data_IF_174287569155
#
_entry.id   IF_174287569155
#
_cell.length_a   1.000
_cell.length_b   1.000
_cell.length_c   1.000
_cell.angle_alpha   90.00
_cell.angle_beta   90.00
_cell.angle_gamma   90.00
#
_symmetry.space_group_name_H-M   'P 1'
#
loop_
_entity.id
_entity.type
_entity.pdbx_description
1 polymer ?
#
# COMPACT_ATOMS: atom_id res chain seq x y z
N UNK A 1 0.01 21.52 5.72
CA UNK A 1 0.59 21.04 6.81
C UNK A 1 0.05 19.73 6.62
N UNK A 2 0.50 18.71 5.45
CA UNK A 2 0.17 17.86 4.96
C UNK A 2 1.17 16.75 5.96
N UNK A 3 -0.42 15.83 6.20
CA UNK A 3 -0.17 14.34 7.54
C UNK A 3 -0.30 13.09 6.74
N UNK A 4 0.91 12.35 7.11
CA UNK A 4 1.26 11.63 6.47
C UNK A 4 0.93 10.01 7.36
N UNK A 5 0.03 9.14 7.21
CA UNK A 5 -0.45 7.85 7.83
C UNK A 5 0.21 6.43 7.28
N UNK A 6 0.25 5.39 7.99
CA UNK A 6 0.75 4.22 7.63
C UNK A 6 0.12 3.37 8.66
N UNK A 7 0.25 1.86 8.26
CA UNK A 7 0.23 0.36 9.26
C UNK A 7 1.09 -0.03 9.06
N UNK A 8 2.29 -0.89 10.12
CA UNK A 8 2.68 -2.15 10.23
C UNK A 8 1.96 -3.28 10.43
N UNK A 9 2.07 -4.21 10.31
CA UNK A 9 1.71 -5.77 9.97
C UNK A 9 1.08 -5.75 10.90
N UNK A 10 1.92 -5.92 12.22
CA UNK A 10 2.04 -6.94 13.19
C UNK A 10 1.48 -5.21 14.48
N UNK A 11 1.85 -4.02 14.32
CA UNK A 11 1.71 -3.42 15.37
C UNK A 11 1.45 -2.06 15.08
N UNK A 12 -0.01 -1.69 15.17
CA UNK A 12 -0.11 -0.33 14.56
C UNK A 12 -0.03 1.01 15.18
N UNK A 13 1.29 1.29 14.35
CA UNK A 13 2.07 2.43 14.80
C UNK A 13 2.06 3.55 13.26
N UNK A 14 1.75 4.91 14.24
CA UNK A 14 1.06 6.20 13.85
C UNK A 14 2.63 7.31 13.96
N UNK A 15 3.04 7.97 12.92
CA UNK A 15 3.25 9.23 13.47
C UNK A 15 2.81 10.78 12.91
N UNK A 16 3.35 11.67 12.99
CA UNK A 16 3.32 12.80 12.53
C UNK A 16 4.17 13.42 12.23
N UNK A 17 4.85 14.28 11.07
CA UNK A 17 5.86 14.88 10.51
C UNK A 17 5.58 16.04 10.97
N UNK A 18 6.54 16.60 11.60
CA UNK A 18 6.68 18.45 11.75
C UNK A 18 7.54 18.81 11.10
N UNK A 19 7.00 19.86 9.85
CA UNK A 19 8.20 20.82 8.85
C UNK A 19 8.85 21.94 9.51
N UNK A 20 9.90 22.22 9.04
CA UNK A 20 10.65 23.18 9.46
C UNK A 20 10.77 23.84 8.17
N UNK A 21 11.15 25.33 8.25
CA UNK A 21 10.90 26.03 6.88
C UNK A 21 12.00 26.41 6.23
N UNK A 22 13.01 25.31 6.03
CA UNK A 22 13.87 25.83 5.61
C UNK A 22 14.57 24.13 4.13
N UNK A 23 15.04 25.12 2.62
CA UNK A 23 15.40 23.58 2.00
C UNK A 23 16.71 23.22 2.26
N UNK A 24 16.86 21.60 2.61
CA UNK A 24 17.69 20.87 2.95
C UNK A 24 18.09 20.28 1.15
N UNK A 25 19.84 21.20 1.23
CA UNK A 25 20.67 21.11 0.28
C UNK A 25 21.64 20.08 0.24
N UNK A 26 21.70 19.39 1.35
CA UNK A 26 22.14 17.88 1.41
C UNK A 26 21.86 17.09 2.55
N UNK A 27 22.36 15.78 1.89
CA UNK A 27 21.38 14.40 2.85
C UNK A 27 22.40 14.40 4.63
N UNK A 28 22.30 15.68 5.03
CA UNK A 28 22.17 15.54 6.53
C UNK A 28 21.08 15.27 7.24
N UNK A 29 21.08 13.86 7.95
CA UNK A 29 20.29 13.29 8.41
C UNK A 29 19.18 14.43 9.25
N UNK A 30 18.05 14.37 7.84
CA UNK A 30 16.41 14.54 9.43
C UNK A 30 16.17 12.94 9.93
N UNK A 31 16.71 13.60 11.79
CA UNK A 31 16.30 12.35 12.01
C UNK A 31 14.24 13.22 12.06
N UNK A 32 12.98 12.48 11.62
CA UNK A 32 11.95 12.95 11.84
C UNK A 32 11.46 12.72 13.52
N UNK A 33 11.29 13.67 13.98
CA UNK A 33 10.69 13.33 15.44
C UNK A 33 9.32 12.84 15.23
N UNK A 34 9.25 11.46 15.12
CA UNK A 34 8.36 10.67 15.65
C UNK A 34 7.47 10.77 16.64
N UNK A 35 6.73 11.31 16.83
CA UNK A 35 4.78 11.37 18.15
C UNK A 35 4.77 10.11 17.63
N UNK A 36 5.10 9.12 17.93
CA UNK A 36 4.08 7.75 18.55
C UNK A 36 2.68 8.23 18.11
N UNK A 37 1.69 8.46 17.73
CA UNK A 37 0.23 8.52 17.71
C UNK A 37 -0.35 7.76 18.81
N UNK A 38 -0.81 8.26 19.74
CA UNK A 38 -1.58 7.78 20.82
C UNK A 38 -2.49 6.22 20.09
N UNK A 39 -2.51 4.91 20.86
CA UNK A 39 -3.03 3.73 20.37
C UNK A 39 -4.22 4.31 19.20
N UNK A 40 -4.27 3.76 18.48
CA UNK A 40 -5.60 3.50 17.26
C UNK A 40 -6.26 3.41 18.92
N UNK A 41 -7.58 4.81 18.29
CA UNK A 41 -8.85 4.31 19.06
C UNK A 41 -9.32 2.92 19.01
N UNK A 42 -9.36 2.34 20.25
CA UNK A 42 -10.39 0.86 20.20
C UNK A 42 -11.30 0.93 19.49
N UNK A 43 -11.07 0.45 18.47
CA UNK A 43 -12.80 0.40 17.43
C UNK A 43 -12.38 -1.23 16.62
N UNK A 44 -10.92 -1.55 16.42
CA UNK A 44 -11.06 -3.33 15.42
C UNK A 44 -9.81 -4.21 16.53
N UNK A 45 -10.05 -5.28 16.60
CA UNK A 45 -9.72 -6.39 17.18
C UNK A 45 -9.05 -7.06 15.53
N UNK A 46 -8.94 -6.67 14.72
CA UNK A 46 -8.18 -7.15 13.58
C UNK A 46 -6.49 -6.83 13.38
N UNK A 47 -5.88 -7.73 13.18
CA UNK A 47 -4.87 -7.62 12.66
C UNK A 47 -4.35 -8.44 10.97
N UNK A 48 -3.68 -7.26 10.41
CA UNK A 48 -3.68 -7.47 8.76
C UNK A 48 -4.68 -6.71 8.19
N UNK A 49 -5.00 -5.56 8.68
CA UNK A 49 -6.68 -5.17 7.68
C UNK A 49 -5.21 -4.13 7.02
N UNK A 50 -5.93 -4.26 5.37
CA UNK A 50 -5.67 -3.65 4.36
C UNK A 50 -5.54 -1.90 4.69
N UNK A 51 -4.74 -0.75 4.60
CA UNK A 51 -4.85 0.33 5.14
C UNK A 51 -4.42 1.15 3.40
N UNK A 52 -5.27 2.06 3.89
CA UNK A 52 -5.34 3.50 2.64
C UNK A 52 -5.36 4.83 3.02
N UNK A 53 -4.86 5.62 2.56
CA UNK A 53 -5.16 7.19 3.37
C UNK A 53 -6.41 7.63 2.12
N UNK A 54 -7.14 8.26 2.99
CA UNK A 54 -8.29 9.26 2.17
C UNK A 54 -7.89 10.44 2.35
N UNK A 55 -7.68 11.32 3.43
CA UNK A 55 -7.55 12.36 3.51
C UNK A 55 -6.59 12.67 3.97
N UNK A 56 -5.95 14.16 4.13
CA UNK A 56 -5.26 14.60 5.74
C UNK A 56 -5.62 14.37 7.22
N UNK A 57 -6.13 14.02 7.39
CA UNK A 57 -7.19 13.16 8.95
C UNK A 57 -7.59 11.81 8.45
N UNK A 58 -8.21 11.27 7.74
CA UNK A 58 -8.85 10.31 7.80
C UNK A 58 -7.96 8.81 6.78
N UNK A 59 -8.12 7.90 7.67
CA UNK A 59 -7.46 6.46 7.36
C UNK A 59 -8.39 5.39 7.32
N UNK A 60 -8.60 4.81 5.98
CA UNK A 60 -9.33 3.50 5.93
C UNK A 60 -8.65 1.86 6.23
N UNK A 61 -9.07 1.46 6.66
CA UNK A 61 -9.01 0.24 7.35
C UNK A 61 -9.86 -1.03 6.72
N UNK A 62 -9.32 -2.26 5.87
CA UNK A 62 -10.54 -3.23 5.01
C UNK A 62 -10.02 -4.48 5.67
N UNK A 63 -11.09 -5.22 6.22
CA UNK A 63 -11.22 -6.67 6.27
C UNK A 63 -9.55 -6.90 7.51
N UNK A 64 -9.22 -7.97 7.06
CA UNK A 64 -8.22 -8.16 8.44
C UNK A 64 -8.80 -9.67 9.04
N UNK A 65 -7.98 -9.80 10.27
CA UNK A 65 -8.24 -11.23 10.80
C UNK A 65 -8.12 -11.35 12.66
N UNK A 66 -9.62 -11.43 13.11
CA UNK A 66 -9.43 -11.65 14.99
C UNK A 66 -8.70 -12.44 15.29
N UNK A 67 -8.69 -12.16 16.83
CA UNK A 67 -7.64 -13.52 17.51
C UNK A 67 -8.52 -14.40 17.45
N UNK A 68 -9.82 -15.11 17.01
CA UNK A 68 -10.22 -16.47 16.61
C UNK A 68 -10.08 -17.20 15.11
N UNK A 69 -9.47 -16.11 14.62
CA UNK A 69 -8.96 -16.82 13.20
C UNK A 69 -10.18 -16.18 12.28
N UNK A 70 -10.91 -15.37 12.61
CA UNK A 70 -11.69 -15.15 11.76
C UNK A 70 -11.82 -14.02 10.76
N UNK A 71 -12.08 -13.85 9.46
CA UNK A 71 -11.09 -12.93 8.56
C UNK A 71 -12.53 -12.18 8.56
N UNK A 72 -12.65 -10.73 8.24
CA UNK A 72 -13.47 -9.72 8.22
C UNK A 72 -13.59 -9.40 6.45
N UNK A 73 -14.83 -8.74 6.62
CA UNK A 73 -14.75 -7.76 5.24
C UNK A 73 -15.20 -6.77 5.21
N UNK A 74 -15.03 -6.19 6.52
CA UNK A 74 -15.29 -4.61 7.02
C UNK A 74 -14.73 -3.53 6.72
N UNK A 75 -15.09 -2.65 6.32
CA UNK A 75 -14.03 -1.35 6.07
C UNK A 75 -14.70 0.12 6.96
N UNK A 76 -13.73 -0.04 7.50
CA UNK A 76 -14.21 1.37 8.74
C UNK A 76 -12.78 2.87 7.64
N UNK A 77 -13.56 3.72 7.61
CA UNK A 77 -12.94 5.18 7.80
C UNK A 77 -12.46 5.92 9.07
N UNK A 78 -11.54 5.90 9.32
CA UNK A 78 -10.98 6.76 11.17
C UNK A 78 -10.81 7.53 10.91
N UNK A 79 -11.24 8.70 11.74
CA UNK A 79 -10.36 10.39 11.93
C UNK A 79 -9.54 9.68 13.17
N UNK A 80 -8.03 10.53 12.91
CA UNK A 80 -7.12 10.29 13.31
C UNK A 80 -6.70 11.46 14.26
N UNK A 81 -7.75 12.73 14.32
CA UNK A 81 -7.34 13.36 15.19
C UNK A 81 -8.53 13.07 16.30
N UNK A 82 -9.83 12.94 15.97
CA UNK A 82 -10.64 12.40 17.50
C UNK A 82 -10.99 11.10 17.54
N UNK A 83 -9.82 10.47 16.99
CA UNK A 83 -10.17 8.71 16.87
C UNK A 83 -11.96 8.32 16.26
N UNK A 84 -12.48 8.73 16.00
CA UNK A 84 -14.48 8.34 15.44
C UNK A 84 -13.98 7.42 14.33
N UNK A 85 -14.23 6.35 14.67
CA UNK A 85 -14.71 5.49 13.09
C UNK A 85 -15.96 5.86 12.84
N UNK A 86 -16.10 5.43 11.75
CA UNK A 86 -17.32 5.32 10.36
C UNK A 86 -17.16 4.51 9.21
N UNK A 87 -18.21 3.06 9.81
CA UNK A 87 -18.30 1.97 8.84
C UNK A 87 -18.47 2.53 7.60
N UNK A 88 -17.74 2.09 6.89
CA UNK A 88 -18.28 2.22 5.31
C UNK A 88 -19.08 0.66 4.84
N UNK A 89 -19.50 0.78 3.27
CA UNK A 89 -19.71 -0.69 3.14
C UNK A 89 -19.16 -1.55 2.81
N UNK A 90 -19.29 -2.54 3.56
CA UNK A 90 -18.59 -3.91 4.06
C UNK A 90 -18.05 -4.38 2.17
N UNK A 91 -16.94 -5.33 2.25
CA UNK A 91 -16.12 -5.75 1.13
C UNK A 91 -17.21 -6.92 1.00
N UNK A 92 -17.00 -7.11 -0.56
CA UNK A 92 -18.16 -8.96 -1.25
C UNK A 92 -16.76 -9.70 -0.70
N UNK A 93 -16.17 -10.21 -0.41
CA UNK A 93 -15.14 -10.72 -0.22
C UNK A 93 -14.55 -10.36 1.89
N UNK A 94 -14.71 -11.41 2.70
CA UNK A 94 -13.33 -10.65 3.51
C UNK A 94 -12.24 -11.90 3.39
N UNK A 95 -11.46 -10.73 4.10
CA UNK A 95 -9.82 -11.59 3.49
C UNK A 95 -8.93 -10.66 4.67
N UNK A 96 -8.05 -11.12 4.86
CA UNK A 96 -6.67 -10.52 5.52
C UNK A 96 -5.52 -10.23 4.74
N UNK A 97 -4.41 -9.66 4.94
CA UNK A 97 -3.23 -9.09 4.45
C UNK A 97 -3.38 -8.60 2.99
N UNK A 98 -4.45 -8.24 2.70
CA UNK A 98 -4.96 -7.46 1.34
C UNK A 98 -4.39 -6.16 1.74
N UNK A 99 -3.91 -5.62 -0.01
CA UNK A 99 -3.52 -3.91 -0.07
C UNK A 99 -4.56 -3.42 -0.30
N UNK A 100 -4.70 -2.12 -0.29
CA UNK A 100 -6.02 -1.26 -0.20
C UNK A 100 -5.11 0.40 -0.75
N UNK A 101 -5.55 0.69 -1.18
CA UNK A 101 -5.16 2.07 -2.21
C UNK A 101 -6.52 3.25 -2.56
N UNK A 102 -6.52 4.66 -2.13
CA UNK A 102 -7.03 5.23 -2.64
C UNK A 102 -6.84 6.59 -3.92
N UNK A 103 -7.15 5.83 -4.84
CA UNK A 103 -6.97 7.08 -6.61
C UNK A 103 -8.38 7.33 -6.91
N UNK A 104 -8.39 8.43 -6.89
CA UNK A 104 -9.87 9.58 -7.38
C UNK A 104 -10.54 8.92 -6.67
N UNK A 105 -10.63 9.05 -5.19
CA UNK A 105 -11.91 8.91 -4.56
C UNK A 105 -12.23 7.59 -4.65
N UNK A 106 -11.81 6.23 -5.17
CA UNK A 106 -11.84 4.93 -5.40
C UNK A 106 -10.90 4.47 -4.52
N UNK A 107 -11.56 3.89 -3.62
CA UNK A 107 -10.82 2.77 -2.86
C UNK A 107 -11.05 1.22 -3.93
N UNK A 108 -9.67 1.39 -4.06
CA UNK A 108 -9.27 -0.47 -4.47
C UNK A 108 -8.60 -0.93 -3.57
N UNK A 109 -8.88 -2.37 -3.42
CA UNK A 109 -8.53 -3.41 -2.69
C UNK A 109 -8.35 -4.89 -3.31
N UNK A 110 -7.25 -5.11 -3.29
CA UNK A 110 -6.35 -5.79 -3.65
C UNK A 110 -5.69 -7.33 -3.06
N UNK A 111 -6.15 -8.62 -3.24
CA UNK A 111 -5.44 -9.69 -3.28
C UNK A 111 -5.89 -10.57 -1.56
N UNK A 112 -5.26 -10.84 -0.68
CA UNK A 112 -5.20 -11.10 0.58
C UNK A 112 -5.56 -12.80 0.17
N UNK A 113 -6.00 -13.21 1.84
CA UNK A 113 -5.78 -14.30 1.96
C UNK A 113 -7.29 -14.34 2.73
N UNK A 114 -8.05 -15.59 2.82
CA UNK A 114 -8.83 -16.02 3.61
C UNK A 114 -9.29 -17.53 3.17
N UNK A 115 -10.69 -17.92 3.69
CA UNK A 115 -10.74 -20.11 3.87
C UNK A 115 -10.91 -20.15 2.45
N UNK A 116 -10.68 -19.60 1.45
CA UNK A 116 -10.95 -20.37 0.21
C UNK A 116 -9.49 -20.25 -0.36
N UNK A 117 -7.97 -19.96 0.12
CA UNK A 117 -7.13 -19.38 0.07
C UNK A 117 -6.57 -17.58 -0.36
N UNK A 118 -5.52 -17.98 -1.42
CA UNK A 118 -5.18 -16.84 -1.59
C UNK A 118 -6.08 -16.14 -2.85
N UNK A 119 -6.19 -15.10 -2.37
CA UNK A 119 -6.96 -14.38 -3.69
C UNK A 119 -5.83 -13.46 -4.89
N UNK A 120 -7.30 -13.67 -5.87
CA UNK A 120 -6.89 -12.94 -6.81
C UNK A 120 -7.40 -11.82 -7.32
N UNK A 121 -9.07 -11.35 -6.13
CA UNK A 121 -9.47 -10.65 -6.17
C UNK A 121 -9.37 -9.10 -6.41
N UNK A 122 -10.13 -8.33 -7.10
CA UNK A 122 -9.78 -6.76 -7.32
C UNK A 122 -11.41 -6.17 -7.23
N UNK A 123 -11.30 -5.59 -5.58
CA UNK A 123 -12.84 -4.94 -5.39
C UNK A 123 -12.04 -3.61 -5.02
N UNK A 124 -13.65 -2.67 -5.43
CA UNK A 124 -13.64 -0.81 -5.69
C UNK A 124 -14.58 -0.41 -4.94
N UNK A 125 -15.02 0.55 -4.46
CA UNK A 125 -16.08 1.67 -3.76
C UNK A 125 -15.58 2.62 -4.02
N UNK A 126 -16.55 3.29 -4.71
CA UNK A 126 -16.55 4.92 -5.21
C UNK A 126 -17.04 5.58 -3.88
N UNK A 127 -15.80 6.28 -3.39
CA UNK A 127 -15.88 7.35 -2.43
C UNK A 127 -16.11 9.07 -2.65
N UNK A 128 -16.68 9.27 -3.78
CA UNK A 128 -16.74 10.82 -3.91
C UNK A 128 -17.80 11.62 -3.33
N UNK A 129 -19.10 10.85 -2.33
CA UNK A 129 -19.77 11.39 -1.84
C UNK A 129 -19.24 11.24 -0.22
N UNK A 130 -18.66 10.73 0.05
CA UNK A 130 -17.82 10.87 1.60
C UNK A 130 -17.18 12.04 1.67
N UNK A 131 -17.81 12.90 2.43
CA UNK A 131 -17.21 14.09 3.01
C UNK A 131 -16.88 14.15 4.39
N UNK A 132 -15.79 13.86 5.48
CA UNK A 132 -15.32 13.55 6.38
C UNK A 132 -16.01 14.68 7.28
N UNK A 133 -16.49 15.94 7.12
CA UNK A 133 -17.22 16.78 7.92
C UNK A 133 -18.70 16.62 8.34
N UNK A 134 -19.44 16.06 7.74
CA UNK A 134 -21.25 15.79 8.22
C UNK A 134 -21.33 15.00 8.77
N UNK A 135 -21.64 15.12 10.66
CA UNK A 135 -22.23 14.37 11.11
C UNK A 135 -23.90 14.85 11.00
N UNK A 136 -24.84 14.19 9.85
CA UNK A 136 -25.78 13.74 10.25
C UNK A 136 -26.30 13.17 8.42
N UNK A 137 -27.22 12.37 8.99
CA UNK A 137 -27.63 11.16 8.26
C UNK A 137 -28.88 11.62 7.07
N UNK A 138 -28.95 10.99 5.99
CA UNK A 138 -29.72 10.53 5.15
C UNK A 138 -29.68 11.48 3.97
N UNK A 139 -28.80 10.30 3.32
CA UNK A 139 -29.35 10.12 1.52
C UNK A 139 -28.12 9.59 0.89
N UNK A 140 -26.99 8.81 1.95
CA UNK A 140 -25.60 8.25 1.22
C UNK A 140 -26.65 7.23 0.22
N UNK A 141 -26.69 6.88 -1.27
CA UNK A 141 -26.96 6.59 -2.16
C UNK A 141 -25.75 4.74 -1.71
N UNK A 142 -27.00 4.19 -1.42
CA UNK A 142 -26.16 3.00 -1.19
C UNK A 142 -25.11 1.93 -2.20
N UNK A 143 -24.29 2.51 -2.27
CA UNK A 143 -22.49 2.33 -2.86
C UNK A 143 -22.28 1.38 -2.02
N UNK A 144 -21.99 0.07 -3.13
CA UNK A 144 -21.43 -1.34 -2.90
C UNK A 144 -20.11 -1.02 -3.14
N UNK A 145 -19.14 -2.41 -2.44
CA UNK A 145 -18.03 -2.80 -3.37
C UNK A 145 -18.88 -3.26 -4.84
N UNK A 146 -17.65 -3.64 -5.74
CA UNK A 146 -18.04 -3.80 -7.24
C UNK A 146 -16.82 -4.64 -7.50
N UNK A 147 -17.13 -5.96 -7.29
CA UNK A 147 -15.99 -6.57 -7.94
C UNK A 147 -15.66 -6.63 -9.66
N UNK A 148 -14.44 -6.80 -9.52
CA UNK A 148 -13.96 -6.39 -10.91
C UNK A 148 -13.45 -7.78 -11.56
N UNK A 149 -14.76 -8.49 -11.87
CA UNK A 149 -14.63 -10.07 -12.18
C UNK A 149 -13.97 -10.33 -13.17
N UNK A 150 -13.70 -9.49 -14.37
CA UNK A 150 -12.74 -9.81 -15.45
C UNK A 150 -11.49 -9.23 -15.50
N UNK A 151 -11.40 -8.27 -14.46
CA UNK A 151 -9.66 -7.86 -13.97
C UNK A 151 -9.29 -8.35 -12.97
N UNK A 152 -9.08 -9.87 -12.83
CA UNK A 152 -8.08 -10.03 -11.24
C UNK A 152 -7.07 -9.72 -11.25
N UNK A 153 -6.56 -9.84 -10.69
CA UNK A 153 -5.02 -9.73 -10.36
C UNK A 153 -4.38 -11.18 -11.05
N UNK A 154 -3.30 -10.93 -12.02
CA UNK A 154 -2.29 -11.84 -13.04
C UNK A 154 -1.97 -12.91 -11.83
N UNK A 155 -1.85 -12.90 -10.54
CA UNK A 155 -1.75 -13.89 -9.43
C UNK A 155 -1.96 -13.79 -8.31
N UNK A 156 -2.56 -14.56 -7.62
CA UNK A 156 -3.14 -14.31 -5.58
C UNK A 156 -1.58 -13.80 -5.48
N UNK A 157 -2.00 -12.20 -4.76
CA UNK A 157 -1.12 -12.20 -3.65
C UNK A 157 -1.40 -11.36 -2.20
N UNK A 158 -0.51 -11.45 -1.64
CA UNK A 158 -0.63 -10.98 -0.02
C UNK A 158 0.03 -10.37 0.53
N UNK A 159 -0.07 -9.60 1.12
CA UNK A 159 0.90 -8.10 1.57
C UNK A 159 1.52 -7.53 0.45
N UNK A 160 1.05 -7.09 -0.59
CA UNK A 160 1.71 -6.27 -1.85
C UNK A 160 1.87 -4.73 -1.55
N UNK A 161 2.70 -3.92 -1.97
CA UNK A 161 3.09 -2.62 -1.70
C UNK A 161 2.42 -1.95 -2.96
N UNK A 162 1.60 -0.90 -2.53
CA UNK A 162 0.63 -0.09 -3.23
C UNK A 162 1.33 1.20 -3.70
N UNK A 163 1.79 1.78 -4.86
CA UNK A 163 2.28 3.24 -5.19
C UNK A 163 1.27 3.82 -6.46
N UNK A 164 0.51 4.91 -6.34
CA UNK A 164 -0.20 5.12 -7.18
C UNK A 164 0.72 6.30 -8.10
N UNK A 165 0.58 7.12 -9.13
CA UNK A 165 1.05 7.57 -10.31
C UNK A 165 0.48 8.77 -9.68
N UNK A 166 0.96 10.46 -9.68
CA UNK A 166 1.04 11.71 -9.70
C UNK A 166 -0.76 12.13 -10.18
N UNK A 167 -1.07 11.68 -11.71
CA UNK A 167 -1.94 11.45 -12.22
C UNK A 167 -3.16 10.93 -11.48
N UNK A 168 -3.20 9.60 -11.10
CA UNK A 168 -4.12 8.49 -10.47
C UNK A 168 -4.88 7.89 -11.45
N UNK A 169 -3.74 7.79 -12.59
CA UNK A 169 -4.07 6.64 -14.05
C UNK A 169 -3.65 5.45 -13.67
N UNK A 170 -2.67 5.04 -12.63
CA UNK A 170 -1.86 3.99 -12.60
C UNK A 170 -1.95 3.78 -11.14
N UNK A 171 -1.76 2.62 -10.90
CA UNK A 171 -1.39 2.00 -9.53
C UNK A 171 -0.55 0.74 -9.78
N UNK A 172 0.82 1.11 -9.50
CA UNK A 172 1.47 -0.50 -9.34
C UNK A 172 1.91 -1.48 -8.06
N UNK A 173 1.52 -2.60 -8.62
CA UNK A 173 1.59 -3.45 -7.25
C UNK A 173 2.58 -4.09 -6.77
N UNK A 174 3.67 -3.87 -6.26
CA UNK A 174 4.63 -4.30 -6.16
C UNK A 174 5.20 -5.87 -4.88
N UNK A 175 5.60 -6.99 -5.26
CA UNK A 175 5.95 -8.20 -4.48
C UNK A 175 4.65 -8.58 -4.01
N UNK A 176 4.66 -8.74 -3.00
CA UNK A 176 3.76 -9.35 -1.79
C UNK A 176 4.29 -10.93 -1.66
N UNK A 177 3.58 -12.04 -1.07
CA UNK A 177 3.60 -13.03 -1.02
C UNK A 177 2.84 -13.81 -2.12
N UNK A 178 3.14 -14.45 -2.32
CA UNK A 178 2.45 -15.57 -3.81
C UNK A 178 1.44 -16.50 -2.61
N UNK A 179 0.53 -17.81 -3.02
CA UNK A 179 -0.03 -18.80 -2.67
C UNK A 179 0.35 -19.54 -1.62
N UNK A 180 -0.01 -19.55 -0.15
CA UNK A 180 0.34 -20.02 1.17
C UNK A 180 0.31 -21.58 0.89
N UNK A 181 1.97 -22.18 1.50
CA UNK A 181 2.26 -23.41 1.34
C UNK A 181 2.86 -23.84 2.50
N UNK A 182 2.25 -24.62 2.98
CA UNK A 182 2.50 -24.86 4.78
C UNK A 182 2.87 -24.01 6.09
N UNK A 183 1.51 -22.59 5.75
CA UNK A 183 1.48 -21.71 6.41
C UNK A 183 2.69 -20.60 6.19
N UNK A 184 3.44 -20.65 4.95
CA UNK A 184 4.01 -19.48 4.54
C UNK A 184 3.54 -19.03 3.26
N UNK A 185 3.74 -17.87 2.77
CA UNK A 185 3.79 -17.51 1.25
C UNK A 185 4.75 -17.90 0.58
N UNK A 186 4.58 -17.85 -0.69
CA UNK A 186 5.39 -18.44 -1.39
C UNK A 186 6.32 -16.73 -2.17
N UNK A 187 7.74 -17.21 -2.20
CA UNK A 187 8.35 -16.19 -2.66
C UNK A 187 7.93 -15.21 -3.98
N UNK A 188 7.67 -14.09 -4.06
CA UNK A 188 7.32 -13.41 -5.42
C UNK A 188 8.40 -11.85 -5.74
N UNK A 189 8.73 -11.60 -6.86
CA UNK A 189 8.94 -10.66 -7.19
C UNK A 189 8.80 -9.72 -8.08
N UNK A 190 7.05 -10.59 -8.62
CA UNK A 190 6.61 -9.66 -9.95
C UNK A 190 6.17 -8.20 -9.51
N UNK A 191 5.87 -7.88 -10.77
CA UNK A 191 5.67 -5.80 -10.71
C UNK A 191 4.60 -6.05 -11.63
N UNK A 192 3.23 -5.21 -11.34
CA UNK A 192 2.45 -4.96 -11.97
C UNK A 192 1.97 -3.20 -12.13
N UNK A 193 1.58 -3.06 -13.23
CA UNK A 193 1.32 -1.83 -13.45
C UNK A 193 -0.37 -1.92 -13.66
N UNK A 194 -1.57 -1.47 -12.80
CA UNK A 194 -2.82 -1.34 -13.30
C UNK A 194 -3.25 -0.04 -13.81
N UNK A 195 -4.41 0.15 -14.93
CA UNK A 195 -4.98 1.51 -15.61
C UNK A 195 -6.33 1.41 -15.13
N UNK A 196 -6.39 2.72 -13.75
CA UNK A 196 -7.45 2.90 -13.18
C UNK A 196 -8.85 2.86 -14.29
N UNK A 197 -8.20 3.51 -15.26
CA UNK A 197 -9.70 3.48 -16.20
C UNK A 197 -10.34 2.31 -17.33
N UNK A 198 -9.28 1.43 -17.78
CA UNK A 198 -9.56 0.70 -18.16
C UNK A 198 -9.60 -0.96 -17.61
N UNK A 199 -9.32 -0.74 -16.31
CA UNK A 199 -8.43 -1.88 -15.07
C UNK A 199 -7.76 -3.02 -16.23
N UNK A 200 -7.31 -2.72 -17.22
CA UNK A 200 -5.85 -3.70 -17.72
C UNK A 200 -4.66 -3.56 -16.79
N UNK A 201 -4.21 -4.93 -16.83
CA UNK A 201 -3.10 -5.24 -16.57
C UNK A 201 -1.55 -4.75 -17.30
N UNK A 202 -0.79 -4.19 -16.72
CA UNK A 202 0.61 -4.35 -17.63
C UNK A 202 1.72 -4.93 -16.65
N UNK A 203 2.54 -5.96 -16.77
CA UNK A 203 4.09 -6.92 -16.48
C UNK A 203 5.05 -5.73 -16.52
N UNK A 204 5.78 -5.50 -15.20
CA UNK A 204 6.48 -4.79 -15.31
C UNK A 204 7.88 -5.61 -15.15
N UNK A 205 9.22 -5.32 -15.12
CA UNK A 205 10.42 -6.19 -15.10
C UNK A 205 10.02 -6.83 -13.43
N UNK A 206 10.03 -7.78 -13.03
CA UNK A 206 11.03 -7.83 -11.71
C UNK A 206 11.85 -7.59 -10.95
N UNK A 207 11.40 -7.60 -9.43
CA UNK A 207 12.23 -7.00 -8.93
C UNK A 207 13.95 -8.12 -8.57
N UNK A 208 15.07 -7.47 -8.02
CA UNK A 208 15.95 -8.80 -7.62
C UNK A 208 16.05 -9.34 -6.75
N UNK A 209 15.03 -9.12 -5.52
CA UNK A 209 14.46 -9.67 -4.67
C UNK A 209 13.34 -9.98 -4.12
N UNK A 210 12.80 -11.00 -3.64
CA UNK A 210 11.47 -11.12 -3.52
C UNK A 210 11.09 -10.01 -2.17
N UNK A 211 9.91 -9.24 -2.00
CA UNK A 211 9.68 -8.88 -0.94
C UNK A 211 8.16 -8.68 -0.67
N UNK A 212 7.59 -9.11 0.58
CA UNK A 212 6.53 -8.46 0.87
C UNK A 212 6.32 -7.27 1.82
N UNK A 213 5.19 -6.65 2.05
CA UNK A 213 5.42 -5.45 2.88
C UNK A 213 6.71 -4.14 2.71
N UNK A 214 6.90 -4.35 1.84
CA UNK A 214 7.75 -3.77 1.17
C UNK A 214 7.08 -2.13 1.57
N UNK A 215 7.98 -0.97 1.31
CA UNK A 215 8.01 0.74 1.51
C UNK A 215 7.94 0.54 -0.14
N UNK A 216 7.44 1.22 -0.89
CA UNK A 216 7.52 1.66 -2.13
C UNK A 216 6.74 3.35 -2.12
N UNK A 217 7.91 4.11 -3.10
CA UNK A 217 7.06 5.35 -3.67
C UNK A 217 7.76 5.90 -5.20
N UNK A 218 6.98 6.76 -5.89
CA UNK A 218 7.04 6.77 -7.42
C UNK A 218 7.93 8.12 -7.35
N UNK A 219 8.72 8.65 -7.61
CA UNK A 219 9.21 9.68 -7.55
C UNK A 219 9.54 9.90 -9.31
N UNK A 220 9.12 10.78 -9.90
CA UNK A 220 9.56 11.41 -10.68
C UNK A 220 9.01 10.29 -12.03
N UNK A 221 10.55 9.39 -12.79
CA UNK A 221 10.22 8.64 -13.17
C UNK A 221 10.91 7.02 -12.61
N UNK A 222 11.10 7.23 -11.59
CA UNK A 222 11.42 5.99 -10.49
C UNK A 222 10.55 5.20 -9.68
N UNK A 223 10.21 4.39 -9.74
CA UNK A 223 9.88 3.23 -8.78
C UNK A 223 10.74 3.08 -7.47
N UNK A 224 10.90 3.21 -6.89
CA UNK A 224 11.80 3.28 -5.41
C UNK A 224 11.18 1.84 -4.45
N UNK A 225 11.76 1.22 -4.26
CA UNK A 225 11.74 0.48 -3.26
C UNK A 225 12.25 -0.37 -2.29
N UNK A 226 11.85 0.08 -1.18
CA UNK A 226 12.74 -0.38 0.04
C UNK A 226 12.19 -1.05 1.31
N UNK A 227 13.48 -1.87 1.65
CA UNK A 227 13.15 -2.87 3.02
C UNK A 227 11.54 -4.52 2.71
N UNK A 228 10.84 -4.42 2.87
CA UNK A 228 10.44 -5.58 3.44
C UNK A 228 10.87 -7.07 3.85
N UNK A 229 10.46 -7.88 3.43
CA UNK A 229 10.90 -9.30 4.19
C UNK A 229 10.48 -10.49 3.47
N UNK A 230 11.18 -11.55 3.60
CA UNK A 230 10.68 -13.20 2.90
C UNK A 230 10.33 -13.97 3.88
N UNK A 231 9.76 -14.94 3.61
CA UNK A 231 10.08 -16.33 4.63
C UNK A 231 10.56 -16.94 3.94
N UNK A 232 11.57 -17.69 4.73
CA UNK A 232 12.56 -18.42 4.56
C UNK A 232 12.17 -19.89 5.28
N UNK A 233 13.13 -21.02 4.98
CA UNK A 233 12.49 -22.27 5.75
C UNK A 233 13.19 -21.92 7.12
N UNK A 234 14.76 -21.18 7.45
CA UNK A 234 15.13 -21.28 8.19
C UNK A 234 14.85 -19.89 9.18
N UNK A 235 13.52 -19.01 9.11
CA UNK A 235 13.26 -17.81 9.35
C UNK A 235 12.94 -17.04 8.43
N UNK A 236 12.35 -16.25 8.89
CA UNK A 236 11.76 -14.80 8.56
C UNK A 236 12.83 -13.74 8.23
N UNK A 237 13.26 -13.03 6.88
CA UNK A 237 14.47 -12.06 6.60
C UNK A 237 13.97 -10.92 6.65
N UNK A 238 14.49 -9.89 6.83
CA UNK A 238 13.96 -8.74 6.48
C UNK A 238 15.28 -7.61 5.79
N UNK A 239 14.93 -6.93 4.68
CA UNK A 239 15.45 -6.28 4.38
C UNK A 239 16.05 -4.61 4.73
N UNK A 240 17.10 -4.39 4.33
CA UNK A 240 17.05 -2.84 4.37
C UNK A 240 17.75 -2.32 3.16
N UNK A 241 17.61 -3.26 2.07
CA UNK A 241 18.69 -3.15 0.61
C UNK A 241 17.23 -2.25 0.10
N UNK A 242 17.63 -1.18 -0.98
CA UNK A 242 17.00 -0.35 -1.88
C UNK A 242 16.78 -0.83 -3.31
N UNK A 243 15.89 -0.72 -4.14
CA UNK A 243 16.01 -1.28 -5.41
C UNK A 243 14.98 -0.12 -6.11
N UNK A 244 15.62 -0.04 -7.54
CA UNK A 244 15.44 1.32 -8.07
C UNK A 244 14.65 0.75 -9.45
N UNK A 245 13.74 1.06 -10.24
CA UNK A 245 13.31 0.91 -11.58
C UNK A 245 13.24 2.43 -12.04
N UNK A 246 13.15 2.50 -12.97
CA UNK A 246 13.24 3.59 -14.14
C UNK A 246 12.43 3.42 -15.25
N UNK A 247 11.32 3.75 -14.96
CA UNK A 247 9.76 3.82 -15.91
C UNK A 247 10.22 4.67 -16.71
N UNK A 248 10.34 4.26 -17.71
CA UNK A 248 10.29 5.48 -18.83
C UNK A 248 9.09 5.91 -19.75
N UNK A 249 9.12 7.18 -19.82
CA UNK A 249 8.24 7.83 -20.38
C UNK A 249 7.70 7.92 -21.28
N UNK A 250 6.42 7.06 -21.14
CA UNK A 250 5.33 6.69 -22.55
C UNK A 250 4.65 7.48 -23.48
N UNK A 251 5.74 9.24 -23.43
CA UNK A 251 5.29 10.04 -24.39
C UNK A 251 6.01 9.43 -25.98
N UNK A 252 6.87 8.71 -25.67
CA UNK A 252 7.16 8.19 -27.59
C UNK A 252 6.79 6.55 -27.64
N UNK A 253 5.82 6.04 -27.09
CA UNK A 253 5.70 4.74 -27.16
C UNK A 253 3.94 4.88 -27.62
N UNK A 254 4.29 4.54 -29.00
CA UNK A 254 3.22 4.34 -30.42
C UNK A 254 2.03 3.04 -29.51
N UNK A 255 0.86 3.44 -29.35
CA UNK A 255 -0.08 2.19 -29.37
C UNK A 255 0.03 0.99 -29.48
N UNK A 256 1.30 0.40 -29.82
CA UNK A 256 1.16 -0.56 -30.38
C UNK A 256 3.37 -1.52 -29.64
N UNK A 257 3.39 -0.76 -29.41
CA UNK A 257 5.37 -1.15 -28.72
C UNK A 257 5.07 -2.04 -27.45
N UNK A 258 5.04 -3.09 -27.06
CA UNK A 258 5.49 -4.15 -26.24
C UNK A 258 6.57 -3.42 -24.93
N UNK A 259 6.89 -3.24 -24.30
CA UNK A 259 7.42 -2.57 -23.47
C UNK A 259 9.01 -3.42 -23.16
N UNK A 260 9.64 -2.76 -24.16
CA UNK A 260 11.12 -2.99 -24.31
C UNK A 260 11.93 -3.51 -22.97
N UNK A 261 12.37 -4.75 -23.08
CA UNK A 261 12.76 -5.71 -21.97
C UNK A 261 14.34 -5.19 -21.63
N UNK A 262 14.47 -3.59 -22.09
CA UNK A 262 15.89 -3.09 -21.32
C UNK A 262 16.18 -1.91 -20.11
N UNK A 263 14.62 -1.94 -19.54
CA UNK A 263 14.47 -1.85 -18.15
C UNK A 263 14.94 -3.20 -17.32
N UNK A 264 16.01 -2.53 -16.37
CA UNK A 264 16.14 -3.54 -14.51
C UNK A 264 15.86 -2.63 -13.87
N UNK A 265 15.82 -3.49 -12.79
CA UNK A 265 16.09 -3.08 -11.33
C UNK A 265 17.45 -2.88 -10.66
N UNK A 266 17.79 -1.70 -10.54
CA UNK A 266 19.17 -1.20 -9.84
C UNK A 266 19.07 -1.81 -8.50
N UNK A 267 19.72 -2.26 -7.86
CA UNK A 267 20.35 -2.46 -6.04
C UNK A 267 20.92 -1.04 -5.69
N UNK A 268 20.39 -0.27 -5.08
CA UNK A 268 21.07 0.84 -4.46
C UNK A 268 21.82 0.50 -3.42
N UNK A 269 22.74 0.39 -3.03
CA UNK A 269 23.72 0.08 -1.92
C UNK A 269 24.09 1.35 -1.27
N UNK A 270 23.35 2.05 -0.36
CA UNK A 270 23.63 2.77 0.83
C UNK A 270 23.33 2.56 2.23
N UNK A 271 24.29 1.93 2.71
CA UNK A 271 24.31 1.72 4.11
C UNK A 271 23.89 2.89 5.21
N UNK A 272 23.83 4.55 5.09
CA UNK A 272 22.79 5.59 5.98
C UNK A 272 21.42 5.81 5.36
N UNK A 273 20.85 4.64 4.24
CA UNK A 273 19.61 5.79 3.67
C UNK A 273 18.47 4.47 4.49
N UNK A 274 18.18 3.25 4.70
CA UNK A 274 18.16 2.44 5.63
C UNK A 274 18.81 1.63 6.97
N UNK A 275 19.50 2.09 7.68
CA UNK A 275 20.22 1.73 8.80
C UNK A 275 19.63 0.43 8.97
N UNK A 276 18.56 0.48 9.47
CA UNK A 276 17.83 -1.07 9.78
C UNK A 276 16.70 -2.29 8.53
N UNK A 277 17.12 -2.92 8.67
CA UNK A 277 16.45 -3.85 8.23
C UNK A 277 14.57 -3.80 8.37
N UNK A 278 13.90 -3.51 7.70
CA UNK A 278 12.26 -3.33 8.03
C UNK A 278 11.28 -3.61 6.77
N UNK A 279 10.29 -4.39 7.94
CA UNK A 279 9.42 -4.37 6.62
C UNK A 279 7.69 -3.76 7.63
N UNK A 280 6.87 -3.87 6.76
CA UNK A 280 5.50 -2.82 7.13
C UNK A 280 5.53 -1.88 7.53
N UNK A 281 6.71 -1.03 6.87
CA UNK A 281 7.23 0.23 6.99
C UNK A 281 5.83 1.28 5.93
N UNK A 282 6.05 2.69 5.81
CA UNK A 282 5.82 3.43 5.10
C UNK A 282 6.84 4.50 4.74
N UNK A 283 6.81 4.51 3.42
CA UNK A 283 7.63 5.56 2.61
C UNK A 283 7.05 6.51 1.95
N UNK A 284 7.05 7.79 2.64
CA UNK A 284 6.47 8.65 1.31
C UNK A 284 7.18 10.34 1.25
N UNK A 285 6.82 10.63 0.03
CA UNK A 285 7.71 11.74 -0.78
C UNK A 285 7.43 13.34 0.46
N UNK A 286 7.84 14.11 0.36
CA UNK A 286 7.83 15.40 0.37
C UNK A 286 7.89 15.68 -1.08
N UNK A 287 7.53 17.37 -1.37
CA UNK A 287 7.16 18.09 -2.11
C UNK A 287 8.56 18.38 -3.02
N UNK A 288 9.96 18.83 -2.11
CA UNK A 288 10.80 19.13 -1.89
C UNK A 288 12.26 17.75 -2.54
N UNK A 289 11.25 16.37 -2.28
CA UNK A 289 11.76 15.59 -2.76
C UNK A 289 12.52 14.45 -1.62
N UNK A 290 12.43 14.91 -0.48
CA UNK A 290 12.71 14.62 0.95
C UNK A 290 12.09 12.43 1.11
N UNK A 291 12.53 11.99 1.27
CA UNK A 291 11.98 10.67 1.53
C UNK A 291 11.63 10.31 3.00
N UNK A 292 10.63 10.20 3.14
CA UNK A 292 9.99 10.08 4.94
C UNK A 292 9.76 8.60 4.99
N UNK A 293 10.42 7.56 5.76
CA UNK A 293 10.40 6.53 6.19
C UNK A 293 9.87 6.15 7.88
N UNK A 294 8.26 5.75 8.14
CA UNK A 294 8.02 5.63 9.10
C UNK A 294 8.08 3.79 9.39
N UNK A 295 7.73 3.22 10.10
CA UNK A 295 7.63 1.77 11.11
C UNK A 295 8.91 1.14 11.37
#
# INVERSE_FOLDING_TARGET
MKKLFGQGAAHHKFGELIRRKQPIVDPVQFEPKWKVAKNLPRGRNCRWCGFATFDDEHIILAGGQDENYNTSNEVTLMNLKTGKCTELPPMIKARYECSAIVVNRILFIFGGHNRDGSLKHVEMLDLSDYVSSSSSSSSYNQRQFVLLKNHPLPQPLLNATLVADNGGNFIYVIGGGLEVNNGRPLKNTSVYRFNVATYEWFTLPSMNVERQGAMAVLWKEYLIVLGGYCCYRDGDVYFSSIETLRLRDTHQDRENDEPSSSSSWKLVDRANFLPEARADGFAFLLGDGQLILAG
#
